data_IF_370061397803
#
_entry.id   IF_370061397803
#
_cell.length_a   1.000
_cell.length_b   1.000
_cell.length_c   1.000
_cell.angle_alpha   90.00
_cell.angle_beta   90.00
_cell.angle_gamma   90.00
#
_symmetry.space_group_name_H-M   'P 1'
#
loop_
_entity.id
_entity.type
_entity.pdbx_description
1 polymer ?
#
# COMPACT_ATOMS: atom_id res chain seq x y z
N UNK A 1 21.60 39.64 52.01
CA UNK A 1 21.23 38.47 51.19
C UNK A 1 20.88 38.36 50.04
N UNK A 2 21.27 38.09 48.96
CA UNK A 2 20.49 38.05 47.85
C UNK A 2 20.19 36.49 47.85
N UNK A 3 18.66 36.28 47.52
CA UNK A 3 18.00 35.28 47.10
C UNK A 3 18.12 34.95 45.25
N UNK A 4 19.28 34.42 44.82
CA UNK A 4 18.82 33.83 43.39
C UNK A 4 17.53 33.25 43.03
N UNK A 5 17.07 33.59 42.10
CA UNK A 5 15.44 32.82 41.62
C UNK A 5 16.63 32.43 40.28
N UNK A 6 16.39 30.51 40.83
CA UNK A 6 16.37 29.92 39.72
C UNK A 6 15.59 29.65 38.48
N UNK A 7 15.12 30.47 37.77
CA UNK A 7 14.55 30.18 36.99
C UNK A 7 14.31 28.84 35.50
N UNK A 8 13.71 27.92 36.16
CA UNK A 8 13.64 26.81 35.37
C UNK A 8 12.92 27.07 34.19
N UNK A 9 13.82 27.21 32.86
CA UNK A 9 13.08 26.78 31.91
C UNK A 9 12.66 25.68 31.34
N UNK A 10 11.41 25.12 31.19
CA UNK A 10 10.86 24.00 31.12
C UNK A 10 10.79 24.06 29.51
N UNK A 11 11.72 23.17 28.31
CA UNK A 11 11.89 23.24 27.04
C UNK A 11 10.86 22.24 26.86
N UNK A 12 9.86 22.51 26.78
CA UNK A 12 8.86 21.85 25.97
C UNK A 12 8.85 21.35 24.64
N UNK A 13 9.78 20.20 24.25
CA UNK A 13 9.99 19.79 23.03
C UNK A 13 8.49 19.19 22.15
N UNK A 14 8.16 20.13 21.23
CA UNK A 14 7.33 19.74 20.15
C UNK A 14 7.85 18.59 19.49
N UNK A 15 7.40 17.26 19.79
CA UNK A 15 7.74 16.00 18.84
C UNK A 15 6.69 16.48 17.49
N UNK A 16 7.99 16.66 16.65
CA UNK A 16 7.02 16.70 15.19
C UNK A 16 6.87 15.66 15.03
N UNK A 17 5.45 15.20 14.51
CA UNK A 17 5.67 13.53 13.52
C UNK A 17 6.61 13.77 12.82
N UNK A 18 7.90 12.35 12.59
CA UNK A 18 8.69 12.60 11.40
C UNK A 18 7.76 11.61 10.28
N UNK A 19 8.31 12.43 8.87
CA UNK A 19 7.80 12.06 7.65
C UNK A 19 7.68 10.90 7.31
N UNK A 20 8.69 9.52 7.87
CA UNK A 20 8.11 8.31 7.73
C UNK A 20 7.11 7.74 8.55
N UNK A 21 6.80 8.42 9.56
CA UNK A 21 5.25 7.71 10.42
C UNK A 21 4.02 8.06 9.33
N UNK A 22 3.92 9.16 8.82
CA UNK A 22 3.17 9.69 7.75
C UNK A 22 3.11 8.59 6.33
N UNK A 23 4.50 8.39 5.90
CA UNK A 23 5.05 7.59 4.59
C UNK A 23 4.19 6.31 5.11
N UNK A 24 4.39 5.05 6.55
CA UNK A 24 4.09 4.25 6.72
C UNK A 24 2.32 3.75 6.88
N UNK A 25 1.70 5.03 6.92
CA UNK A 25 0.24 4.65 7.54
C UNK A 25 -1.00 3.48 6.64
N UNK A 26 -0.34 3.60 5.10
CA UNK A 26 -1.05 2.98 4.74
C UNK A 26 -0.54 1.49 4.35
N UNK A 27 0.39 0.97 5.32
CA UNK A 27 1.42 0.07 5.18
C UNK A 27 2.04 -0.69 6.13
N UNK A 28 0.85 -0.53 7.35
CA UNK A 28 1.26 -0.91 8.76
C UNK A 28 1.11 -2.57 9.05
N UNK A 29 0.52 -2.90 8.03
CA UNK A 29 -0.45 -3.99 8.75
C UNK A 29 0.62 -5.24 7.63
N UNK A 30 1.36 -4.64 7.04
CA UNK A 30 2.33 -5.43 5.98
C UNK A 30 3.26 -6.09 6.18
N UNK A 31 3.80 -7.14 5.64
CA UNK A 31 5.40 -8.06 6.33
C UNK A 31 6.75 -6.66 5.74
N UNK A 32 6.46 -6.35 5.27
CA UNK A 32 8.33 -5.61 4.50
C UNK A 32 8.77 -6.04 3.56
N UNK A 33 8.35 -7.04 3.31
CA UNK A 33 9.05 -8.00 2.10
C UNK A 33 7.94 -8.12 0.90
N UNK A 34 8.50 -8.41 -0.37
CA UNK A 34 7.63 -8.34 -1.47
C UNK A 34 7.48 -10.29 -1.41
N UNK A 35 6.52 -9.98 -2.18
CA UNK A 35 5.39 -11.41 -2.62
C UNK A 35 5.03 -11.15 -4.21
N UNK A 36 5.01 -12.30 -5.01
CA UNK A 36 4.72 -12.05 -5.99
C UNK A 36 3.84 -13.28 -6.36
N UNK A 37 2.12 -13.01 -6.87
CA UNK A 37 1.22 -13.29 -6.87
C UNK A 37 1.08 -13.12 -8.87
N UNK A 38 0.35 -14.02 -9.23
CA UNK A 38 -0.25 -14.01 -10.89
C UNK A 38 -1.64 -14.71 -10.48
N UNK A 39 -2.36 -14.37 -10.66
CA UNK A 39 -4.02 -14.46 -10.53
C UNK A 39 -5.33 -14.16 -11.34
N UNK A 40 -6.42 -14.37 -11.52
CA UNK A 40 -7.57 -13.98 -12.28
C UNK A 40 -8.28 -12.88 -11.35
N UNK A 41 -8.80 -12.24 -12.11
CA UNK A 41 -9.84 -10.99 -11.22
C UNK A 41 -10.83 -11.52 -11.32
N UNK A 42 -11.71 -11.61 -10.07
CA UNK A 42 -13.22 -12.47 -9.79
C UNK A 42 -13.84 -11.17 -9.18
N UNK A 43 -13.34 -9.93 -8.88
CA UNK A 43 -14.09 -8.59 -8.82
C UNK A 43 -13.18 -7.42 -8.62
N UNK A 44 -14.24 -6.69 -8.80
CA UNK A 44 -13.35 -5.40 -8.98
C UNK A 44 -14.38 -4.18 -8.05
N UNK A 45 -13.60 -3.44 -6.98
CA UNK A 45 -14.11 -2.29 -6.37
C UNK A 45 -12.84 -0.66 -6.32
N UNK A 46 -13.02 -0.25 -7.17
CA UNK A 46 -11.73 0.95 -7.79
C UNK A 46 -12.73 2.00 -7.38
N UNK A 47 -11.71 2.82 -6.30
CA UNK A 47 -12.12 4.45 -5.59
C UNK A 47 -11.18 4.70 -4.48
N UNK A 48 -11.58 5.39 -3.70
CA UNK A 48 -11.18 5.84 -2.23
C UNK A 48 -12.00 4.89 -1.28
N UNK A 49 -10.86 4.47 -0.06
CA UNK A 49 -9.17 5.02 -0.35
C UNK A 49 -8.49 4.52 -1.03
N UNK A 50 -8.96 3.29 -1.60
CA UNK A 50 -7.71 2.82 -2.29
C UNK A 50 -8.66 1.77 -3.07
N UNK A 51 -8.61 1.38 -4.40
CA UNK A 51 -9.14 -0.08 -5.20
C UNK A 51 -8.81 -1.41 -4.88
N UNK A 52 -9.54 -2.05 -4.20
CA UNK A 52 -9.55 -3.02 -4.10
C UNK A 52 -10.35 -4.47 -5.30
N UNK A 53 -9.16 -5.32 -5.53
CA UNK A 53 -9.46 -6.60 -6.33
C UNK A 53 -9.56 -7.72 -5.57
N UNK A 54 -10.49 -8.72 -5.51
CA UNK A 54 -10.58 -10.22 -5.29
C UNK A 54 -9.98 -11.12 -6.92
N UNK A 55 -9.22 -11.47 -6.09
CA UNK A 55 -8.10 -12.33 -7.58
C UNK A 55 -7.87 -14.00 -6.58
N UNK A 56 -8.31 -14.75 -7.68
CA UNK A 56 -7.92 -15.86 -7.69
C UNK A 56 -6.76 -16.96 -7.83
N UNK A 57 -5.81 -16.75 -6.58
CA UNK A 57 -4.78 -17.58 -7.36
C UNK A 57 -4.32 -18.84 -7.10
N UNK A 58 -4.16 -20.33 -7.25
CA UNK A 58 -4.06 -21.16 -7.14
C UNK A 58 -4.90 -21.97 -6.34
N UNK A 59 -6.31 -21.44 -6.70
CA UNK A 59 -7.16 -22.28 -6.03
C UNK A 59 -7.91 -20.94 -5.04
N UNK A 60 -7.53 -20.04 -4.51
CA UNK A 60 -7.05 -19.49 -3.13
C UNK A 60 -7.76 -17.84 -3.64
N UNK A 61 -8.90 -17.72 -3.07
CA UNK A 61 -8.85 -15.73 -3.38
C UNK A 61 -8.31 -15.03 -2.04
N UNK A 62 -7.48 -13.98 -2.95
CA UNK A 62 -6.44 -13.02 -2.34
C UNK A 62 -7.11 -11.36 -2.38
N UNK A 63 -7.19 -10.33 -1.60
CA UNK A 63 -7.48 -9.69 -1.49
C UNK A 63 -6.50 -8.84 -1.79
N UNK A 64 -6.77 -7.80 -2.97
CA UNK A 64 -5.23 -6.93 -3.50
C UNK A 64 -5.85 -6.07 -3.41
N UNK A 65 -5.17 -4.74 -3.17
CA UNK A 65 -5.15 -3.68 -3.05
C UNK A 65 -4.07 -2.51 -3.85
N UNK A 66 -4.47 -2.60 -4.88
CA UNK A 66 -4.16 -1.02 -5.37
C UNK A 66 -4.42 0.34 -5.18
N UNK A 67 -3.62 1.13 -6.18
CA UNK A 67 -3.71 2.40 -5.52
C UNK A 67 -5.34 3.37 -5.48
N UNK A 68 -5.06 4.91 -4.43
CA UNK A 68 -6.13 5.54 -5.59
C UNK A 68 -6.33 5.69 -6.33
N UNK A 69 -7.37 6.34 -6.86
CA UNK A 69 -7.34 6.89 -8.25
C UNK A 69 -6.54 7.65 -9.16
N UNK A 70 -6.25 8.65 -8.41
CA UNK A 70 -4.96 9.25 -8.94
C UNK A 70 -3.70 8.40 -9.20
N UNK A 71 -3.46 7.73 -7.97
CA UNK A 71 -1.97 6.83 -7.82
C UNK A 71 -2.62 5.98 -9.41
N UNK A 72 -2.84 5.10 -9.48
CA UNK A 72 -3.55 4.30 -10.70
C UNK A 72 -3.24 5.23 -11.72
N UNK A 73 -4.05 6.09 -11.96
CA UNK A 73 -3.93 6.99 -12.77
C UNK A 73 -2.19 7.19 -13.53
N UNK A 74 -1.86 8.03 -12.48
CA UNK A 74 -0.95 8.61 -12.84
C UNK A 74 0.53 7.40 -13.04
N UNK A 75 0.48 6.00 -12.86
CA UNK A 75 0.89 4.88 -13.04
C UNK A 75 0.57 4.53 -14.23
N UNK A 76 -0.37 5.02 -15.15
CA UNK A 76 -0.98 4.93 -16.54
C UNK A 76 -2.14 3.75 -16.29
N UNK A 77 -2.38 2.62 -15.15
CA UNK A 77 -3.38 1.99 -14.97
C UNK A 77 -4.51 2.73 -15.19
N UNK A 78 -5.23 2.13 -16.35
CA UNK A 78 -6.48 2.96 -16.45
C UNK A 78 -7.55 2.34 -15.78
N UNK A 79 -9.01 2.32 -15.54
CA UNK A 79 -9.69 1.78 -14.69
C UNK A 79 -10.33 0.65 -15.61
N UNK A 80 -10.51 0.75 -16.56
CA UNK A 80 -11.52 -0.19 -17.26
C UNK A 80 -10.38 -0.89 -18.02
N UNK A 81 -8.62 -1.17 -17.35
CA UNK A 81 -8.36 -2.47 -17.81
C UNK A 81 -8.08 -3.54 -16.15
N UNK A 82 -8.71 -3.51 -15.36
CA UNK A 82 -8.84 -4.28 -14.52
C UNK A 82 -10.47 -4.64 -14.39
N UNK A 83 -10.49 -5.51 -15.06
CA UNK A 83 -11.95 -6.19 -14.80
C UNK A 83 -12.14 -7.66 -14.86
N UNK A 84 -13.08 -8.17 -14.37
CA UNK A 84 -13.39 -9.50 -14.33
C UNK A 84 -13.06 -10.43 -15.56
N UNK A 85 -12.20 -11.51 -14.69
CA UNK A 85 -12.07 -12.23 -15.68
C UNK A 85 -10.21 -12.00 -16.44
N UNK A 86 -9.87 -11.34 -16.41
CA UNK A 86 -8.41 -10.32 -16.49
C UNK A 86 -7.17 -11.09 -15.85
N UNK A 87 -6.49 -11.46 -16.64
CA UNK A 87 -5.42 -12.48 -15.44
C UNK A 87 -4.12 -11.25 -15.27
N UNK A 88 -3.71 -11.07 -13.78
CA UNK A 88 -2.85 -10.01 -13.40
C UNK A 88 -1.85 -10.85 -12.80
N UNK A 89 -0.94 -10.24 -12.90
CA UNK A 89 0.80 -10.29 -11.67
C UNK A 89 0.88 -8.95 -11.15
N UNK A 90 1.02 -8.86 -9.66
CA UNK A 90 1.24 -8.35 -8.89
C UNK A 90 2.61 -8.79 -8.10
N UNK A 91 3.40 -7.62 -8.02
CA UNK A 91 4.38 -8.25 -6.82
C UNK A 91 3.91 -6.65 -6.13
N UNK A 92 4.36 -7.17 -4.49
CA UNK A 92 3.67 -6.11 -3.45
C UNK A 92 3.77 -7.24 -1.66
N UNK A 93 3.68 -5.92 -0.65
CA UNK A 93 4.05 -6.86 0.46
C UNK A 93 2.44 -7.59 1.32
N UNK A 94 2.49 -8.62 1.23
CA UNK A 94 1.43 -8.98 2.29
C UNK A 94 1.53 -9.47 3.25
N UNK A 95 0.10 -9.17 3.88
CA UNK A 95 -0.26 -8.56 5.02
C UNK A 95 0.89 -9.92 6.62
N UNK A 96 1.02 -9.18 6.84
CA UNK A 96 1.91 -9.57 8.50
C UNK A 96 1.26 -11.12 8.70
N UNK A 97 0.32 -10.76 9.13
CA UNK A 97 -0.78 -11.87 9.82
C UNK A 97 -0.91 -12.82 7.95
N UNK A 98 -0.42 -14.11 8.05
CA UNK A 98 -0.52 -15.22 7.25
C UNK A 98 -1.70 -15.75 6.94
N UNK A 99 -2.67 -15.52 7.89
CA UNK A 99 -4.08 -16.57 7.60
C UNK A 99 -5.01 -15.23 6.91
N UNK A 100 -4.59 -13.90 6.64
CA UNK A 100 -5.00 -12.81 6.23
C UNK A 100 -4.19 -12.75 4.97
N UNK A 101 -4.91 -13.67 3.60
CA UNK A 101 -4.55 -13.62 1.89
C UNK A 101 -4.75 -12.14 2.20
N UNK A 102 -4.33 -11.00 1.89
CA UNK A 102 -4.25 -9.48 1.49
C UNK A 102 -2.52 -9.24 1.02
N UNK A 103 -2.91 -8.87 0.03
CA UNK A 103 -1.53 -8.08 -0.40
C UNK A 103 -1.62 -6.75 -1.25
N UNK A 104 -0.36 -5.70 -0.60
CA UNK A 104 -0.92 -4.54 -0.95
C UNK A 104 -0.07 -4.21 -2.52
N UNK A 105 -0.44 -3.80 -3.71
CA UNK A 105 0.56 -3.99 -4.57
C UNK A 105 1.44 -2.46 -4.72
N UNK A 106 2.72 -2.77 -5.34
CA UNK A 106 4.15 -1.94 -5.75
C UNK A 106 3.60 -1.63 -6.94
N UNK A 107 3.88 -3.14 -8.01
CA UNK A 107 3.86 -3.38 -9.40
C UNK A 107 2.60 -4.14 -9.76
N UNK A 108 1.99 -3.97 -11.03
CA UNK A 108 1.27 -4.68 -11.08
C UNK A 108 1.50 -5.03 -13.03
N UNK A 109 1.27 -6.06 -13.68
CA UNK A 109 1.32 -6.36 -14.60
C UNK A 109 0.05 -6.71 -15.49
N UNK A 110 0.22 -6.58 -16.41
CA UNK A 110 -0.66 -7.23 -17.38
C UNK A 110 -0.22 -7.39 -18.97
N UNK A 111 0.36 -8.41 -19.00
CA UNK A 111 0.49 -9.12 -19.90
C UNK A 111 2.12 -8.59 -19.58
N UNK A 112 3.15 -8.17 -20.81
CA UNK A 112 4.46 -7.75 -20.34
C UNK A 112 4.31 -6.40 -19.76
N UNK A 113 3.50 -5.76 -19.82
CA UNK A 113 3.08 -3.98 -19.24
C UNK A 113 3.13 -4.00 -17.83
N UNK A 114 4.22 -2.84 -17.49
CA UNK A 114 4.53 -2.62 -15.87
C UNK A 114 3.70 -1.75 -15.68
N UNK A 115 3.06 -1.73 -14.53
CA UNK A 115 2.37 -0.44 -14.06
C UNK A 115 3.25 -0.30 -12.69
N UNK A 116 4.06 0.89 -12.41
CA UNK A 116 4.41 1.21 -10.94
C UNK A 116 4.07 2.27 -10.40
N UNK A 117 3.00 1.68 -9.19
CA UNK A 117 2.24 2.40 -8.22
C UNK A 117 2.72 3.11 -6.76
N UNK A 118 4.05 2.21 -6.92
CA UNK A 118 4.49 3.03 -5.45
C UNK A 118 6.29 2.59 -5.99
N UNK A 119 7.01 3.70 -6.81
CA UNK A 119 7.99 4.02 -7.31
C UNK A 119 9.13 4.02 -6.47
N UNK A 120 8.55 4.43 -5.40
CA UNK A 120 9.88 4.57 -3.93
C UNK A 120 10.04 3.36 -3.33
N UNK A 121 8.82 2.15 -3.74
CA UNK A 121 9.16 1.09 -2.89
C UNK A 121 9.95 0.06 -3.45
N UNK A 122 10.98 -0.57 -3.24
CA UNK A 122 11.74 -1.77 -4.04
C UNK A 122 11.93 -2.82 -3.29
#
# INVERSE_FOLDING_TARGET
MKKALLTTILALGIALPSDAALAHHGWSWTTGENLELTGVIKKVRLGNPHGILQVEVAGEMWTIEVGQPWRNAHAGLKDGYLAEGVEIRVIGEPAADRSDRRLKVERLFLGDREYVLYPDRD
#
